data_IF_678566753196
#
_entry.id   IF_678566753196
#
_cell.length_a   1.000
_cell.length_b   1.000
_cell.length_c   1.000
_cell.angle_alpha   90.00
_cell.angle_beta   90.00
_cell.angle_gamma   90.00
#
_symmetry.space_group_name_H-M   'P 1'
#
loop_
_entity.id
_entity.type
_entity.pdbx_description
1 polymer ?
#
# COMPACT_ATOMS: atom_id res chain seq x y z
N UNK A 1 6.92 -7.44 14.59
CA UNK A 1 6.63 -6.16 14.84
C UNK A 1 5.83 -5.75 13.44
N UNK A 2 5.11 -5.18 13.76
CA UNK A 2 4.84 -4.41 11.91
C UNK A 2 5.17 -3.17 11.82
N UNK A 3 6.07 -2.30 11.18
CA UNK A 3 5.82 -1.01 10.99
C UNK A 3 4.72 0.00 10.90
N UNK A 4 5.46 0.75 11.56
CA UNK A 4 4.68 1.99 11.41
C UNK A 4 4.35 2.33 10.12
N UNK A 5 3.45 2.62 9.39
CA UNK A 5 2.84 3.10 8.26
C UNK A 5 2.25 4.41 8.12
N UNK A 6 2.48 5.39 7.86
CA UNK A 6 1.56 6.26 7.67
C UNK A 6 1.59 6.66 6.06
N UNK A 7 0.23 6.54 6.13
CA UNK A 7 -0.45 7.34 4.68
C UNK A 7 -1.19 8.84 4.56
N UNK A 8 -0.05 9.07 3.95
CA UNK A 8 -0.15 10.95 3.65
C UNK A 8 -1.35 10.94 2.30
N UNK A 9 -2.57 11.67 2.55
CA UNK A 9 -3.09 12.83 1.77
C UNK A 9 -2.55 13.67 1.09
N UNK A 10 -2.18 14.07 0.11
CA UNK A 10 -1.99 15.55 -0.41
C UNK A 10 -3.23 16.68 -0.04
N UNK A 11 -2.91 17.69 0.50
CA UNK A 11 -1.18 18.09 0.98
C UNK A 11 -1.25 18.07 2.12
N UNK A 12 0.13 17.36 2.55
CA UNK A 12 0.39 17.04 4.01
C UNK A 12 1.68 17.44 4.79
N UNK A 13 1.86 18.62 4.79
CA UNK A 13 3.20 19.79 4.73
C UNK A 13 3.20 19.62 6.31
N UNK A 14 1.86 19.43 7.09
CA UNK A 14 2.15 19.42 8.82
C UNK A 14 3.08 18.10 9.51
N UNK A 15 2.59 16.98 8.48
CA UNK A 15 2.98 15.65 8.65
C UNK A 15 4.61 15.36 8.51
N UNK A 16 4.94 15.94 7.63
CA UNK A 16 6.72 16.49 6.83
C UNK A 16 6.73 16.97 8.02
N UNK A 17 6.52 18.05 8.19
CA UNK A 17 7.30 19.31 9.11
C UNK A 17 7.48 18.56 10.12
N UNK A 18 6.54 17.33 10.81
CA UNK A 18 6.22 16.84 12.09
C UNK A 18 7.73 15.82 12.36
N UNK A 19 7.86 14.98 11.10
CA UNK A 19 9.09 14.38 10.62
C UNK A 19 10.34 14.64 10.64
N UNK A 20 10.61 16.02 10.01
CA UNK A 20 11.42 16.68 10.07
C UNK A 20 12.06 17.24 11.41
N UNK A 21 10.92 17.81 12.49
CA UNK A 21 11.05 18.22 13.76
C UNK A 21 11.33 17.15 14.80
N UNK A 22 11.74 15.70 14.30
CA UNK A 22 11.54 14.47 15.58
C UNK A 22 10.14 14.50 16.24
N UNK A 23 9.18 14.69 15.69
CA UNK A 23 8.46 14.75 16.36
C UNK A 23 7.67 13.01 16.80
N UNK A 24 7.54 13.07 15.39
CA UNK A 24 7.28 11.42 15.38
C UNK A 24 8.15 10.28 14.13
N UNK A 25 7.88 9.32 14.50
CA UNK A 25 8.48 8.81 13.44
C UNK A 25 7.84 7.30 12.87
N UNK A 26 7.80 7.32 11.03
CA UNK A 26 7.68 5.69 10.63
C UNK A 26 8.52 5.53 10.36
N UNK A 27 8.32 3.91 10.34
CA UNK A 27 8.98 3.41 8.95
C UNK A 27 8.60 2.76 7.73
N UNK A 28 7.82 3.49 7.15
CA UNK A 28 7.56 3.59 6.31
C UNK A 28 6.37 4.80 5.40
N UNK A 29 6.25 5.88 4.62
CA UNK A 29 5.14 6.78 4.48
C UNK A 29 4.73 6.19 2.96
N UNK A 30 3.61 6.16 2.72
CA UNK A 30 2.90 6.18 1.48
C UNK A 30 2.11 7.30 0.74
N UNK A 31 2.54 8.11 0.19
CA UNK A 31 1.55 9.41 0.12
C UNK A 31 -0.03 9.18 -1.15
N UNK A 32 -0.53 9.33 -0.82
CA UNK A 32 -2.14 9.14 -1.63
C UNK A 32 -2.48 10.30 -2.06
N UNK A 33 -2.85 10.61 -3.64
CA UNK A 33 -3.91 11.63 -4.00
C UNK A 33 -5.17 11.53 -3.59
N UNK A 34 -5.49 10.41 -3.41
CA UNK A 34 -7.38 10.08 -2.82
C UNK A 34 -7.14 10.25 -1.69
N UNK A 35 -7.96 11.01 -0.72
CA UNK A 35 -7.95 10.67 0.44
C UNK A 35 -8.66 9.45 1.08
N UNK A 36 -8.62 8.95 1.97
CA UNK A 36 -8.72 7.57 2.54
C UNK A 36 -8.06 6.42 1.65
N UNK A 37 -7.30 7.07 0.68
CA UNK A 37 -6.86 5.79 -0.49
C UNK A 37 -7.38 5.36 -1.20
N UNK A 38 -6.91 4.46 -1.79
CA UNK A 38 -8.21 3.52 -3.30
C UNK A 38 -9.43 3.39 -3.18
N UNK A 39 -9.62 3.07 -1.58
CA UNK A 39 -10.97 2.83 -1.51
C UNK A 39 -12.39 4.56 -1.94
N UNK A 40 -11.04 5.26 -1.86
CA UNK A 40 -11.87 7.04 -2.08
C UNK A 40 -11.78 7.27 -3.45
N UNK A 41 -11.07 6.46 -4.15
CA UNK A 41 -10.41 7.35 -5.16
C UNK A 41 -11.43 7.36 -6.58
N UNK A 42 -11.12 7.67 -7.81
CA UNK A 42 -11.84 7.49 -9.03
C UNK A 42 -12.05 6.25 -9.63
N UNK A 43 -13.42 5.95 -10.09
CA UNK A 43 -13.26 4.57 -10.50
C UNK A 43 -13.95 3.72 -9.46
N UNK A 44 -13.97 4.26 -8.13
CA UNK A 44 -14.93 3.83 -6.94
C UNK A 44 -16.71 4.07 -7.43
N UNK A 45 -17.17 3.40 -6.65
CA UNK A 45 -18.89 4.08 -7.15
C UNK A 45 -18.81 4.64 -5.96
N UNK A 46 -20.08 5.83 -6.71
CA UNK A 46 -19.63 7.07 -5.62
C UNK A 46 -20.49 6.96 -4.25
N UNK A 47 -20.68 7.20 -3.42
CA UNK A 47 -20.63 6.94 -2.10
C UNK A 47 -19.99 8.32 -0.70
N UNK A 48 -20.94 8.59 0.25
CA UNK A 48 -20.68 9.16 1.36
C UNK A 48 -19.29 8.67 2.11
N UNK A 49 -19.20 9.09 2.96
CA UNK A 49 -17.92 9.34 3.59
C UNK A 49 -17.41 7.33 4.22
N UNK A 50 -19.37 7.20 5.09
CA UNK A 50 -19.06 5.62 5.58
C UNK A 50 -19.26 4.75 4.85
N UNK A 51 -19.48 5.10 3.52
CA UNK A 51 -19.39 3.89 2.24
C UNK A 51 -17.80 3.41 2.13
N UNK A 52 -16.91 5.16 1.96
CA UNK A 52 -15.36 4.58 1.87
C UNK A 52 -14.69 3.71 3.36
N UNK A 53 -14.82 4.44 4.59
CA UNK A 53 -15.21 3.79 6.17
C UNK A 53 -15.29 1.82 5.47
N UNK A 54 -16.04 1.72 5.31
CA UNK A 54 -16.91 0.25 5.06
C UNK A 54 -15.59 -0.62 3.68
N UNK A 55 -15.40 0.03 2.69
CA UNK A 55 -14.90 -0.55 1.90
C UNK A 55 -13.70 -0.95 2.16
N UNK A 56 -13.10 0.48 2.94
CA UNK A 56 -11.31 -0.16 4.10
C UNK A 56 -11.16 -1.04 5.04
N UNK A 57 -12.46 -1.23 5.98
CA UNK A 57 -12.88 -2.44 6.73
C UNK A 57 -13.15 -3.61 5.51
N UNK A 58 -14.15 -3.75 4.67
CA UNK A 58 -13.58 -4.62 4.00
C UNK A 58 -12.54 -5.65 3.38
N UNK A 59 -11.34 -4.59 3.25
CA UNK A 59 -10.17 -4.83 2.45
C UNK A 59 -9.42 -5.37 3.84
N UNK A 60 -9.33 -5.01 5.09
CA UNK A 60 -8.33 -5.34 6.22
C UNK A 60 -9.30 -6.55 6.87
N UNK A 61 -10.63 -6.54 6.81
CA UNK A 61 -10.99 -8.40 6.50
C UNK A 61 -10.52 -9.12 6.02
N UNK A 62 -10.60 -9.11 4.81
CA UNK A 62 -10.05 -10.01 4.01
C UNK A 62 -8.70 -9.91 3.87
N UNK A 63 -7.73 -9.09 4.58
CA UNK A 63 -6.18 -8.96 4.73
C UNK A 63 -6.34 -10.05 5.53
N UNK A 64 -7.10 -9.36 7.07
CA UNK A 64 -6.78 -10.61 8.39
C UNK A 64 -7.13 -11.74 8.17
N UNK A 65 -8.00 -12.11 7.59
CA UNK A 65 -8.51 -13.58 6.58
C UNK A 65 -7.96 -14.40 5.84
N UNK A 66 -6.79 -13.66 5.27
CA UNK A 66 -5.88 -14.31 4.04
C UNK A 66 -4.67 -15.48 4.68
N UNK A 67 -4.79 -16.75 4.37
CA UNK A 67 -3.76 -17.55 4.32
C UNK A 67 -2.51 -16.93 4.74
N UNK A 68 -2.02 -16.41 3.64
CA UNK A 68 -0.57 -15.95 3.59
C UNK A 68 -0.39 -14.67 3.79
N UNK A 69 0.08 -13.87 4.58
CA UNK A 69 0.10 -12.26 4.69
C UNK A 69 1.45 -11.72 3.96
N UNK A 70 2.22 -12.75 3.56
CA UNK A 70 3.60 -12.08 3.49
C UNK A 70 3.35 -12.45 2.13
N UNK A 71 4.02 -11.36 0.95
CA UNK A 71 4.11 -11.63 -0.64
C UNK A 71 5.01 -13.13 -0.63
N UNK A 72 6.20 -13.19 -0.31
CA UNK A 72 7.19 -14.29 -0.35
C UNK A 72 7.34 -15.69 0.13
N UNK A 73 5.91 -15.45 0.89
CA UNK A 73 5.24 -16.76 1.26
C UNK A 73 4.25 -17.26 0.33
N UNK A 74 3.91 -16.61 -0.92
CA UNK A 74 2.67 -17.08 -1.81
C UNK A 74 3.25 -17.91 -2.42
N UNK A 75 2.44 -19.09 -2.75
CA UNK A 75 3.11 -20.19 -3.43
C UNK A 75 3.43 -19.78 -5.01
N UNK A 76 2.46 -18.62 -5.12
CA UNK A 76 2.26 -18.31 -6.62
C UNK A 76 3.74 -17.53 -6.98
N UNK A 77 4.07 -16.64 -5.84
CA UNK A 77 5.11 -16.10 -5.91
C UNK A 77 6.46 -16.53 -6.40
N UNK A 78 6.72 -17.77 -5.48
CA UNK A 78 7.86 -18.51 -5.01
C UNK A 78 7.77 -19.30 -6.22
N UNK A 79 6.51 -19.71 -6.72
CA UNK A 79 6.47 -20.71 -8.20
C UNK A 79 7.17 -19.80 -9.73
N UNK A 80 6.30 -18.26 -9.47
CA UNK A 80 7.16 -17.79 -10.74
C UNK A 80 8.52 -17.11 -10.59
N UNK A 81 9.18 -17.44 -9.25
CA UNK A 81 10.73 -16.81 -9.31
C UNK A 81 11.52 -18.09 -9.50
N UNK A 82 11.07 -19.12 -8.96
CA UNK A 82 11.28 -20.31 -9.06
C UNK A 82 11.42 -20.54 -10.87
N UNK A 83 10.36 -20.84 -11.64
CA UNK A 83 10.26 -20.96 -12.91
C UNK A 83 11.26 -20.06 -14.25
N UNK A 84 10.84 -18.38 -13.73
CA UNK A 84 11.87 -17.34 -14.24
C UNK A 84 13.13 -17.15 -14.20
N UNK A 85 13.38 -16.68 -12.61
CA UNK A 85 14.34 -16.56 -11.72
C UNK A 85 14.03 -14.93 -11.62
N UNK A 86 15.01 -14.53 -10.72
CA UNK A 86 14.87 -13.21 -9.87
C UNK A 86 14.73 -11.92 -11.37
N UNK A 87 15.66 -11.82 -12.06
CA UNK A 87 15.79 -10.96 -12.84
C UNK A 87 14.71 -11.46 -13.98
N UNK A 88 14.38 -12.20 -14.77
CA UNK A 88 13.17 -11.78 -15.70
C UNK A 88 12.18 -11.45 -14.79
N UNK A 89 11.78 -12.16 -13.81
CA UNK A 89 10.51 -11.52 -13.41
C UNK A 89 10.78 -9.76 -13.07
N UNK A 90 11.54 -9.46 -12.28
CA UNK A 90 12.28 -8.25 -12.31
C UNK A 90 11.66 -7.53 -13.64
N UNK A 91 12.19 -8.00 -14.89
CA UNK A 91 12.03 -7.06 -15.97
C UNK A 91 10.78 -7.19 -16.26
N UNK A 92 9.90 -8.04 -16.07
CA UNK A 92 8.75 -8.39 -16.46
C UNK A 92 7.42 -7.20 -15.64
N UNK A 93 7.79 -7.59 -14.35
CA UNK A 93 6.83 -6.97 -13.51
C UNK A 93 7.10 -5.68 -12.65
N UNK A 94 7.81 -5.51 -12.95
CA UNK A 94 8.64 -3.92 -12.69
C UNK A 94 8.47 -2.99 -14.00
N UNK A 95 8.50 -1.58 -13.48
CA UNK A 95 8.29 -0.37 -14.26
C UNK A 95 10.07 0.15 -14.19
N UNK A 96 10.74 0.48 -15.50
CA UNK A 96 11.67 1.44 -14.79
C UNK A 96 11.77 2.72 -15.01
N UNK A 97 11.49 4.14 -14.49
CA UNK A 97 11.33 5.07 -14.32
C UNK A 97 12.89 5.73 -14.44
N UNK A 98 13.04 6.94 -15.50
CA UNK A 98 13.49 8.45 -15.40
C UNK A 98 14.66 7.70 -16.00
N UNK A 99 14.97 6.74 -16.77
CA UNK A 99 16.33 6.94 -18.14
C UNK A 99 15.93 7.31 -19.48
#
# INVERSE_FOLDING_TARGET
>A
MLPDALLIPLPSQSKIADIEAGKCFYHLIEVMTCQGGCVGGAGQPYGLSNVKKKRGEGLYAADASAMFKRAEKNPIVTSLLREYGEEKCHALLHVHYGE
#
